data_IF_561412949706
#
_entry.id   IF_561412949706
#
_cell.length_a   1.000
_cell.length_b   1.000
_cell.length_c   1.000
_cell.angle_alpha   90.00
_cell.angle_beta   90.00
_cell.angle_gamma   90.00
#
_symmetry.space_group_name_H-M   'P 1'
#
loop_
_entity.id
_entity.type
_entity.pdbx_description
1 polymer ?
#
# COMPACT_ATOMS: atom_id res chain seq x y z
N UNK A 1 -2.40 -15.12 11.23
CA UNK A 1 -4.26 -14.93 11.90
C UNK A 1 -4.60 -13.74 12.29
N UNK A 2 -3.63 -12.82 13.23
CA UNK A 2 -4.06 -11.70 13.38
C UNK A 2 -3.78 -11.01 12.48
N UNK A 3 -3.05 -10.56 11.69
CA UNK A 3 -3.27 -10.08 10.15
C UNK A 3 -4.49 -9.78 9.41
N UNK A 4 -5.14 -11.30 9.07
CA UNK A 4 -6.20 -11.39 8.79
C UNK A 4 -7.71 -10.90 9.89
N UNK A 5 -6.85 -11.00 10.52
CA UNK A 5 -8.32 -10.12 11.64
C UNK A 5 -8.53 -8.49 11.83
N UNK A 6 -7.24 -8.00 11.62
CA UNK A 6 -7.15 -7.00 10.85
C UNK A 6 -7.40 -6.33 9.63
N UNK A 7 -7.12 -7.22 8.52
CA UNK A 7 -8.02 -6.85 7.33
C UNK A 7 -9.59 -7.46 7.27
N UNK A 8 -9.83 -8.56 8.23
CA UNK A 8 -11.73 -8.74 8.18
C UNK A 8 -12.58 -7.32 8.65
N UNK A 9 -11.94 -6.79 9.84
CA UNK A 9 -12.35 -5.47 10.61
C UNK A 9 -12.52 -4.20 9.79
N UNK A 10 -11.60 -4.31 9.08
CA UNK A 10 -10.99 -2.71 7.69
C UNK A 10 -12.41 -3.17 6.69
N UNK A 11 -12.66 -4.24 6.34
CA UNK A 11 -12.82 -4.69 5.04
C UNK A 11 -14.19 -4.12 4.69
N UNK A 12 -15.10 -4.26 5.71
CA UNK A 12 -16.60 -3.91 5.69
C UNK A 12 -16.62 -2.30 5.35
N UNK A 13 -15.46 -1.37 5.68
CA UNK A 13 -15.34 0.19 5.43
C UNK A 13 -14.92 0.59 4.06
N UNK A 14 -13.86 -0.53 3.53
CA UNK A 14 -13.81 -0.23 2.13
C UNK A 14 -14.76 -1.09 1.37
N UNK A 15 -15.67 -2.00 1.61
CA UNK A 15 -17.13 -2.02 0.78
C UNK A 15 -17.50 -1.42 0.94
N UNK A 16 -18.13 -0.78 2.00
CA UNK A 16 -19.30 0.51 2.09
C UNK A 16 -18.95 1.73 1.76
N UNK A 17 -17.73 2.32 1.54
CA UNK A 17 -17.49 3.39 0.56
C UNK A 17 -17.11 2.98 -0.61
N UNK A 18 -17.00 2.05 -1.17
CA UNK A 18 -16.24 2.00 -2.78
C UNK A 18 -17.62 2.56 -3.32
N UNK A 19 -16.67 3.91 -4.51
CA UNK A 19 -17.29 3.72 -5.66
C UNK A 19 -18.66 5.43 -4.91
N UNK A 20 -18.52 5.60 -3.45
CA UNK A 20 -19.09 6.73 -2.80
C UNK A 20 -18.76 7.61 -2.29
N UNK A 21 -18.00 8.65 -3.96
CA UNK A 21 -17.34 9.59 -3.57
C UNK A 21 -17.99 11.31 -2.50
N UNK A 22 -19.63 11.31 -2.51
CA UNK A 22 -20.52 11.65 -1.84
C UNK A 22 -20.09 11.37 -0.55
N UNK A 23 -20.44 10.38 -0.48
CA UNK A 23 -20.23 9.88 1.30
C UNK A 23 -18.83 10.14 1.69
N UNK A 24 -17.61 10.28 1.14
CA UNK A 24 -16.19 10.15 1.47
C UNK A 24 -16.41 12.10 1.84
N UNK A 25 -17.28 12.67 0.90
CA UNK A 25 -16.97 14.39 1.16
C UNK A 25 -17.89 14.95 2.14
N UNK A 26 -18.68 13.70 2.86
CA UNK A 26 -19.11 14.08 4.20
C UNK A 26 -18.65 13.71 5.12
N UNK A 27 -17.81 13.11 4.93
CA UNK A 27 -16.41 12.35 6.11
C UNK A 27 -15.25 13.97 6.44
N UNK A 28 -15.50 14.80 5.33
CA UNK A 28 -14.41 15.53 5.79
C UNK A 28 -13.37 15.06 5.53
N UNK A 29 -12.58 13.48 4.86
CA UNK A 29 -11.69 13.37 4.41
C UNK A 29 -10.59 14.38 4.08
N UNK A 30 -9.12 13.89 5.00
CA UNK A 30 -8.03 15.08 4.42
C UNK A 30 -7.86 14.80 3.04
N UNK A 31 -8.09 16.20 1.99
CA UNK A 31 -7.75 15.82 1.28
C UNK A 31 -5.65 15.98 0.57
N UNK A 32 -5.68 16.53 1.98
CA UNK A 32 -3.91 17.32 1.82
C UNK A 32 -3.16 15.74 2.78
N UNK A 33 -3.50 14.47 2.62
CA UNK A 33 -2.73 13.41 3.14
C UNK A 33 -1.27 13.56 2.45
N UNK A 34 0.00 13.62 3.34
CA UNK A 34 1.01 13.20 2.70
C UNK A 34 1.29 12.55 1.68
N UNK A 35 0.54 11.64 1.37
CA UNK A 35 1.14 11.27 -0.29
C UNK A 35 0.43 12.05 -1.07
N UNK A 36 -0.90 12.76 -0.82
CA UNK A 36 -1.33 13.63 -2.01
C UNK A 36 -0.41 14.90 -2.07
N UNK A 37 0.28 15.43 -1.08
CA UNK A 37 0.69 16.46 -1.04
C UNK A 37 1.95 16.79 -1.59
N UNK A 38 2.53 15.66 -1.66
CA UNK A 38 4.36 15.08 -1.93
C UNK A 38 4.31 14.71 -3.52
N UNK A 39 2.94 13.77 -4.33
CA UNK A 39 2.52 13.29 -5.65
C UNK A 39 3.48 13.77 -6.65
N UNK A 40 3.64 15.47 -6.64
CA UNK A 40 4.28 16.05 -7.41
C UNK A 40 5.34 14.83 -7.80
N UNK A 41 5.53 14.65 -9.16
CA UNK A 41 6.89 14.02 -9.97
C UNK A 41 7.73 14.68 -9.74
N UNK A 42 8.20 15.81 -9.72
CA UNK A 42 9.37 16.46 -9.61
C UNK A 42 9.66 16.29 -7.81
N UNK A 43 8.51 16.28 -7.12
CA UNK A 43 8.93 15.89 -5.74
C UNK A 43 9.30 14.96 -5.11
N UNK A 44 8.90 13.49 -5.96
CA UNK A 44 8.98 12.14 -5.99
C UNK A 44 10.37 11.68 -6.43
N UNK A 45 10.52 12.35 -7.86
CA UNK A 45 11.92 11.87 -8.22
C UNK A 45 13.00 12.15 -7.01
N UNK A 46 12.89 13.78 -6.67
CA UNK A 46 14.04 14.15 -5.57
C UNK A 46 13.92 13.36 -4.54
N UNK A 47 12.80 13.39 -3.74
CA UNK A 47 12.62 12.21 -2.96
C UNK A 47 13.77 11.00 -2.77
N UNK A 48 13.45 10.34 -4.06
CA UNK A 48 14.05 9.12 -4.42
C UNK A 48 15.29 8.88 -4.73
N UNK A 49 15.44 10.13 -5.18
CA UNK A 49 16.88 10.29 -5.91
C UNK A 49 18.16 10.73 -4.55
N UNK A 50 17.74 11.75 -3.76
CA UNK A 50 18.14 11.50 -2.08
C UNK A 50 19.20 10.22 -1.48
N UNK A 51 18.64 8.82 -2.21
CA UNK A 51 19.25 7.98 -1.69
C UNK A 51 19.70 6.95 -2.71
N UNK A 52 20.25 7.37 -3.89
CA UNK A 52 20.11 6.23 -5.29
C UNK A 52 21.20 5.53 -4.71
N UNK A 53 22.32 5.47 -4.10
CA UNK A 53 23.35 4.52 -3.93
C UNK A 53 22.33 3.41 -2.93
N UNK A 54 22.17 3.64 -2.14
CA UNK A 54 21.08 2.91 -0.98
C UNK A 54 19.88 2.10 -1.43
N UNK A 55 19.21 2.83 -2.53
CA UNK A 55 18.31 2.32 -3.58
C UNK A 55 18.95 1.58 -4.67
N UNK A 56 19.77 1.71 -4.93
CA UNK A 56 20.62 0.91 -5.76
C UNK A 56 20.94 -0.94 -5.52
N UNK A 57 21.73 -0.76 -3.94
CA UNK A 57 21.85 -1.52 -3.26
C UNK A 57 20.87 -2.72 -2.57
N UNK A 58 19.63 -1.54 -2.15
CA UNK A 58 18.36 -2.58 -2.14
C UNK A 58 17.45 -3.20 -2.91
N UNK A 59 17.27 -2.72 -4.02
CA UNK A 59 16.48 -2.68 -5.43
C UNK A 59 16.78 -3.45 -6.24
N UNK A 60 18.47 -3.20 -6.52
CA UNK A 60 19.12 -3.41 -7.79
C UNK A 60 18.45 -2.34 -8.90
N UNK A 61 19.23 -1.97 -9.69
CA UNK A 61 19.44 -1.39 -10.91
C UNK A 61 18.39 -1.27 -12.03
N UNK A 62 17.60 -2.61 -12.66
CA UNK A 62 16.52 -2.64 -12.68
C UNK A 62 14.99 -2.31 -12.60
N UNK A 63 15.13 -2.23 -11.15
CA UNK A 63 13.81 -2.37 -10.80
C UNK A 63 14.04 -0.61 -9.94
N UNK A 64 15.27 0.09 -9.45
CA UNK A 64 15.38 1.59 -9.58
C UNK A 64 14.80 1.85 -11.33
N UNK A 65 14.86 1.92 -12.37
CA UNK A 65 14.57 2.16 -13.47
C UNK A 65 13.12 1.91 -13.14
N UNK A 66 12.48 0.86 -13.31
CA UNK A 66 11.27 0.44 -13.27
C UNK A 66 10.18 1.60 -12.27
N UNK A 67 11.10 1.61 -10.92
CA UNK A 67 10.89 3.01 -10.11
C UNK A 67 10.54 4.41 -10.75
N UNK A 68 11.53 4.59 -11.57
CA UNK A 68 11.59 5.75 -11.94
C UNK A 68 10.44 6.18 -13.49
N UNK A 69 10.07 5.05 -13.87
CA UNK A 69 9.33 4.86 -14.97
C UNK A 69 7.85 4.91 -14.47
N UNK A 70 7.97 4.45 -12.96
CA UNK A 70 6.40 4.24 -12.81
C UNK A 70 6.15 5.85 -11.93
N UNK A 71 7.34 6.86 -11.57
CA UNK A 71 7.20 7.82 -11.16
C UNK A 71 6.40 9.04 -12.22
N UNK A 72 7.07 8.15 -13.31
CA UNK A 72 6.63 9.56 -14.24
C UNK A 72 4.92 8.83 -14.80
N UNK A 73 4.64 7.98 -14.36
CA UNK A 73 3.16 7.77 -14.90
C UNK A 73 2.08 7.25 -13.74
N UNK A 74 2.69 7.90 -12.39
CA UNK A 74 1.63 7.36 -11.15
C UNK A 74 0.53 7.90 -11.70
N UNK A 75 0.03 9.19 -12.10
CA UNK A 75 -0.95 10.05 -12.27
C UNK A 75 -1.53 9.40 -13.10
N UNK A 76 -1.34 9.09 -14.35
CA UNK A 76 -1.91 8.20 -15.20
C UNK A 76 -2.58 6.89 -14.64
N UNK A 77 -1.51 6.05 -14.06
CA UNK A 77 -1.86 4.57 -13.74
C UNK A 77 -2.82 4.62 -12.37
N UNK A 78 -2.68 5.87 -11.63
CA UNK A 78 -3.85 6.17 -10.76
C UNK A 78 -5.48 6.45 -10.68
N UNK A 79 -5.21 6.95 -12.10
CA UNK A 79 -6.31 7.76 -12.87
C UNK A 79 -7.69 6.35 -13.17
N UNK A 80 -7.17 5.36 -13.82
CA UNK A 80 -7.58 3.99 -14.18
C UNK A 80 -8.39 3.72 -12.56
N UNK A 81 -8.06 3.70 -11.85
CA UNK A 81 -8.34 2.86 -10.55
C UNK A 81 -9.23 3.90 -9.68
N UNK A 82 -9.76 5.11 -10.43
CA UNK A 82 -10.67 6.06 -9.76
C UNK A 82 -11.97 5.31 -9.37
N UNK A 83 -12.48 4.57 -10.00
CA UNK A 83 -13.70 3.78 -9.61
C UNK A 83 -13.87 3.03 -8.53
N UNK A 84 -12.43 2.27 -8.32
CA UNK A 84 -12.31 1.95 -7.14
C UNK A 84 -11.86 2.12 -5.84
N UNK A 85 -12.01 3.41 -5.52
CA UNK A 85 -11.56 4.12 -4.37
C UNK A 85 -12.60 4.27 -3.26
N UNK A 86 -12.22 4.46 -2.38
CA UNK A 86 -12.96 4.04 -0.67
C UNK A 86 -12.42 4.49 0.37
N UNK A 87 -12.89 4.22 1.14
CA UNK A 87 -12.68 5.25 2.55
C UNK A 87 -11.09 4.17 2.89
N UNK A 88 -9.98 4.51 3.16
CA UNK A 88 -8.79 4.48 3.90
C UNK A 88 -8.11 5.22 4.96
N UNK A 89 -7.80 4.03 5.65
CA UNK A 89 -7.09 4.83 6.95
C UNK A 89 -5.46 5.34 6.62
N UNK A 90 -5.14 4.81 5.62
CA UNK A 90 -4.09 5.61 4.61
C UNK A 90 -2.63 5.65 5.95
N UNK A 91 -2.55 4.77 7.56
CA UNK A 91 -1.77 5.20 7.83
C UNK A 91 -1.96 3.68 8.98
N UNK A 92 -1.57 2.19 8.05
CA UNK A 92 -2.31 0.99 8.24
C UNK A 92 -1.31 0.38 8.75
N UNK A 93 -0.65 0.81 10.16
CA UNK A 93 0.41 -0.61 10.61
C UNK A 93 0.54 -0.54 12.10
N UNK A 94 0.52 -1.96 12.53
CA UNK A 94 0.49 -2.44 13.87
C UNK A 94 0.72 -1.22 15.30
N UNK A 95 1.03 0.00 14.49
CA UNK A 95 1.15 1.35 15.68
C UNK A 95 -0.53 1.95 15.89
N UNK A 96 -1.45 1.71 15.08
CA UNK A 96 -2.29 2.37 14.84
C UNK A 96 -3.85 1.53 15.07
N UNK A 97 -3.44 0.07 15.37
CA UNK A 97 -4.54 -0.84 15.90
C UNK A 97 -4.00 -1.35 16.69
N UNK A 98 -5.09 -2.04 17.94
CA UNK A 98 -5.22 -2.87 18.68
C UNK A 98 -5.83 -3.68 18.94
N UNK A 99 -5.03 -4.93 19.32
CA UNK A 99 -5.39 -6.42 19.11
C UNK A 99 -5.93 -7.38 20.07
N UNK A 100 -7.24 -7.31 20.77
CA UNK A 100 -7.51 -8.28 22.11
C UNK A 100 -8.65 -9.33 21.66
N UNK A 101 -8.10 -10.56 21.76
CA UNK A 101 -8.68 -11.63 20.99
C UNK A 101 -9.12 -11.61 20.10
N UNK A 102 -10.12 -11.81 19.58
CA UNK A 102 -10.83 -11.12 18.06
C UNK A 102 -11.35 -9.46 17.87
N UNK A 103 -10.85 -8.74 19.11
CA UNK A 103 -11.54 -7.37 19.09
C UNK A 103 -10.60 -6.83 18.13
N UNK A 104 -10.59 -6.22 17.19
CA UNK A 104 -9.68 -5.08 16.81
C UNK A 104 -10.66 -3.65 16.96
N UNK A 105 -9.42 -2.72 17.45
CA UNK A 105 -9.76 -1.20 17.31
C UNK A 105 -8.42 -0.57 16.69
N UNK A 106 -9.52 0.19 15.81
CA UNK A 106 -8.41 1.50 14.90
C UNK A 106 -8.79 2.58 15.25
N UNK A 107 -7.50 3.33 15.20
CA UNK A 107 -7.51 4.65 15.93
C UNK A 107 -6.39 5.63 14.73
N UNK A 108 -6.23 6.83 15.20
CA UNK A 108 -5.16 7.90 14.44
C UNK A 108 -5.74 7.58 13.07
N UNK A 109 -6.89 8.11 12.98
CA UNK A 109 -7.48 7.96 11.50
C UNK A 109 -6.98 9.64 10.56
N UNK A 110 -5.91 10.57 11.20
CA UNK A 110 -5.64 12.21 10.38
C UNK A 110 -5.23 11.80 9.59
N UNK A 111 -4.62 10.70 8.77
CA UNK A 111 -4.38 10.26 7.27
C UNK A 111 -5.14 9.92 7.04
N UNK A 112 -6.68 9.51 7.52
CA UNK A 112 -7.44 8.60 6.43
C UNK A 112 -7.66 9.46 5.24
N UNK A 113 -7.97 8.81 4.08
CA UNK A 113 -8.24 9.57 2.88
C UNK A 113 -9.23 8.68 1.68
N UNK A 114 -9.59 8.94 0.73
CA UNK A 114 -10.37 8.18 -0.39
C UNK A 114 -9.48 7.84 -1.18
N UNK A 115 -8.72 6.35 -1.46
CA UNK A 115 -8.37 5.63 -1.84
C UNK A 115 -8.22 4.42 -2.29
N UNK A 116 -8.06 3.51 -3.36
CA UNK A 116 -8.34 2.38 -3.50
C UNK A 116 -7.68 1.32 -2.15
N UNK A 117 -8.89 0.36 -1.84
CA UNK A 117 -8.27 -0.55 -0.93
C UNK A 117 -6.91 -1.32 -0.46
N UNK A 118 -6.11 -1.15 -1.47
CA UNK A 118 -5.02 -1.98 -1.48
C UNK A 118 -4.27 -1.29 -1.03
N UNK A 119 -3.98 -0.03 -1.13
CA UNK A 119 -3.38 1.15 0.08
C UNK A 119 -3.20 0.77 1.28
N UNK A 120 -3.81 0.18 1.99
CA UNK A 120 -4.33 -0.30 3.55
C UNK A 120 -3.77 -1.87 3.81
N UNK A 121 -3.59 -2.82 2.09
CA UNK A 121 -4.02 -3.65 2.51
C UNK A 121 -2.05 -3.42 2.32
N UNK A 122 -1.30 -2.93 1.58
CA UNK A 122 0.25 -3.09 0.78
C UNK A 122 0.94 -1.82 1.65
N UNK A 123 0.30 -1.28 3.14
CA UNK A 123 0.69 -0.35 4.47
C UNK A 123 1.22 -1.53 5.02
N UNK A 124 -0.04 -2.22 5.74
CA UNK A 124 -0.11 -3.31 6.47
C UNK A 124 1.27 -4.78 5.89
N UNK A 125 1.52 -5.04 4.67
CA UNK A 125 2.20 -5.69 4.56
C UNK A 125 3.78 -5.36 4.80
N UNK A 126 4.14 -4.04 4.35
CA UNK A 126 4.98 -3.51 4.14
C UNK A 126 5.43 -3.27 5.84
N UNK A 127 4.70 -2.82 6.46
CA UNK A 127 5.26 -3.06 7.74
C UNK A 127 5.62 -4.12 8.50
N UNK A 128 4.34 -5.26 8.21
CA UNK A 128 4.33 -6.50 9.08
C UNK A 128 4.62 -8.12 8.02
N UNK A 129 5.31 -7.99 6.71
CA UNK A 129 5.40 -9.49 6.41
C UNK A 129 6.92 -9.92 6.75
N UNK A 130 7.78 -9.11 7.10
CA UNK A 130 8.45 -9.94 8.09
C UNK A 130 8.17 -10.80 8.84
N UNK A 131 7.23 -11.22 9.61
CA UNK A 131 6.71 -11.98 10.93
C UNK A 131 6.11 -13.05 9.98
N UNK A 132 6.08 -13.04 8.59
CA UNK A 132 5.32 -14.30 8.01
C UNK A 132 5.46 -14.72 6.85
N UNK A 133 5.61 -16.11 6.06
CA UNK A 133 6.02 -16.78 5.50
C UNK A 133 5.23 -16.18 4.23
N UNK A 134 5.92 -16.01 2.83
CA UNK A 134 5.49 -15.90 1.70
C UNK A 134 4.18 -16.36 1.18
N UNK A 135 4.43 -17.82 1.62
CA UNK A 135 3.28 -17.95 1.24
C UNK A 135 1.63 -18.25 2.43
N UNK A 136 1.83 -17.63 3.82
CA UNK A 136 1.26 -16.76 4.88
C UNK A 136 0.75 -15.80 3.77
N UNK A 137 1.66 -14.92 3.30
CA UNK A 137 1.38 -13.67 2.15
C UNK A 137 0.19 -13.98 1.26
N UNK A 138 0.53 -14.73 0.28
CA UNK A 138 -0.60 -15.49 -1.05
C UNK A 138 -1.35 -15.73 -0.39
N UNK A 139 -2.07 -16.58 0.83
CA UNK A 139 -2.91 -17.02 1.76
C UNK A 139 -4.05 -15.73 2.09
N UNK A 140 -3.19 -14.54 2.64
CA UNK A 140 -3.49 -13.55 3.30
C UNK A 140 -4.19 -13.20 2.03
N UNK A 141 -3.70 -12.33 0.93
CA UNK A 141 -3.82 -11.67 -0.26
C UNK A 141 -5.14 -12.52 -1.26
N UNK A 142 -4.91 -13.79 -0.92
CA UNK A 142 -6.02 -14.28 -1.88
C UNK A 142 -7.29 -14.59 -1.08
N UNK A 143 -7.37 -14.38 -0.01
CA UNK A 143 -8.45 -14.60 1.19
C UNK A 143 -9.29 -12.97 1.05
N UNK A 144 -8.65 -11.84 1.21
CA UNK A 144 -8.77 -10.52 1.13
C UNK A 144 -9.70 -10.19 -0.19
N UNK A 145 -9.45 -10.70 -1.47
CA UNK A 145 -9.14 -10.55 -2.98
C UNK A 145 -10.77 -11.36 -3.17
N UNK A 146 -10.82 -12.28 -2.65
CA UNK A 146 -12.03 -13.39 -2.78
C UNK A 146 -13.06 -12.46 -1.87
N UNK A 147 -12.94 -11.77 -0.60
CA UNK A 147 -13.75 -11.27 -0.03
C UNK A 147 -14.15 -9.93 -0.57
N UNK A 148 -13.62 -9.33 -0.86
CA UNK A 148 -13.44 -8.05 -1.48
C UNK A 148 -14.40 -7.99 -2.56
N UNK A 149 -13.66 -9.23 -3.84
CA UNK A 149 -14.73 -9.65 -4.76
C UNK A 149 -16.15 -9.27 -4.24
N UNK A 150 -16.41 -10.45 -4.05
CA UNK A 150 -17.45 -10.82 -2.99
C UNK A 150 -19.03 -9.73 -2.68
N UNK A 151 -18.34 -9.21 -1.87
CA UNK A 151 -19.20 -7.73 -1.40
C UNK A 151 -18.54 -6.36 -2.44
N UNK A 152 -18.01 -6.34 -3.07
CA UNK A 152 -17.63 -5.22 -4.64
C UNK A 152 -18.64 -5.02 -5.19
N UNK A 153 -19.11 -4.20 -5.66
CA UNK A 153 -20.12 -3.50 -6.48
C UNK A 153 -19.75 -3.48 -8.10
N UNK A 154 -18.38 -3.57 -7.84
CA UNK A 154 -17.90 -3.95 -9.74
C UNK A 154 -17.25 -5.09 -9.76
N UNK A 155 -16.95 -5.83 -11.43
CA UNK A 155 -15.81 -6.96 -11.43
C UNK A 155 -15.12 -6.85 -11.45
N UNK A 156 -13.94 -7.59 -10.82
CA UNK A 156 -12.89 -7.93 -9.89
C UNK A 156 -12.24 -9.08 -10.34
N UNK A 157 -11.03 -8.86 -10.92
CA UNK A 157 -10.66 -9.97 -11.17
C UNK A 157 -9.38 -9.91 -10.17
N UNK A 158 -8.84 -11.61 -9.71
CA UNK A 158 -7.78 -11.57 -9.20
C UNK A 158 -6.28 -10.62 -9.95
N UNK A 159 -6.51 -10.64 -10.95
CA UNK A 159 -5.15 -10.30 -11.51
C UNK A 159 -5.05 -8.57 -11.54
N UNK A 160 -6.16 -8.02 -11.66
CA UNK A 160 -6.21 -6.48 -11.20
C UNK A 160 -6.23 -6.16 -10.23
N UNK A 161 -6.71 -7.10 -8.93
CA UNK A 161 -6.32 -7.17 -7.72
C UNK A 161 -4.91 -6.66 -7.46
N UNK A 162 -4.16 -7.66 -8.18
CA UNK A 162 -2.36 -7.96 -7.94
C UNK A 162 -1.79 -6.79 -8.54
N UNK A 163 -2.15 -6.10 -9.63
CA UNK A 163 -1.68 -4.71 -10.30
C UNK A 163 -1.76 -3.98 -9.73
N UNK A 164 -3.23 -3.13 -8.75
CA UNK A 164 -3.80 -2.16 -8.05
C UNK A 164 -2.52 -2.38 -6.49
N UNK A 165 -2.64 -3.93 -5.54
CA UNK A 165 -1.98 -3.48 -4.74
C UNK A 165 -0.13 -3.56 -4.95
N UNK A 166 0.63 -4.38 -6.18
CA UNK A 166 1.70 -3.87 -6.92
C UNK A 166 1.60 -2.36 -7.07
N UNK A 167 0.96 -1.49 -7.53
CA UNK A 167 1.08 0.42 -7.44
C UNK A 167 1.47 0.34 -6.38
N UNK A 168 0.40 0.06 -4.85
CA UNK A 168 0.51 0.50 -4.12
C UNK A 168 1.69 0.40 -3.46
N UNK A 169 2.16 -0.83 -3.35
CA UNK A 169 3.66 -0.98 -2.75
C UNK A 169 4.73 -0.44 -3.73
N UNK A 170 4.62 0.44 -4.58
CA UNK A 170 5.31 1.55 -5.45
C UNK A 170 5.51 2.46 -5.14
N UNK A 171 4.25 2.94 -5.07
CA UNK A 171 3.67 4.47 -4.33
C UNK A 171 4.26 4.36 -2.71
N UNK A 172 3.92 3.37 -2.31
CA UNK A 172 4.77 3.20 -0.70
C UNK A 172 6.51 3.84 -0.85
N UNK A 173 6.71 2.96 -1.74
CA UNK A 173 8.25 3.37 -1.76
C UNK A 173 8.75 4.33 -2.27
N UNK A 174 7.89 4.97 -3.62
CA UNK A 174 8.87 6.30 -3.93
C UNK A 174 8.27 7.37 -3.24
N UNK A 175 7.01 7.47 -2.75
CA UNK A 175 6.69 8.54 -1.70
C UNK A 175 6.63 8.28 -0.17
N UNK A 176 6.26 7.36 0.42
CA UNK A 176 5.89 7.54 2.24
C UNK A 176 7.12 7.07 2.81
N UNK A 177 8.00 5.78 1.90
CA UNK A 177 9.17 5.46 2.61
C UNK A 177 10.37 6.35 2.38
N UNK A 178 10.09 6.97 1.31
CA UNK A 178 11.41 7.96 1.02
C UNK A 178 11.14 9.27 1.69
N UNK A 179 10.12 9.69 1.86
CA UNK A 179 9.63 10.94 3.36
C UNK A 179 10.29 10.55 4.08
N UNK A 180 10.06 9.26 4.43
CA UNK A 180 10.28 8.86 6.07
C UNK A 180 12.12 8.68 6.34
N UNK A 181 12.49 8.16 5.44
CA UNK A 181 13.56 8.28 5.06
C UNK A 181 14.49 9.65 5.27
N UNK A 182 14.12 10.71 4.67
CA UNK A 182 14.21 12.01 4.64
C UNK A 182 14.13 12.92 6.34
N UNK A 183 13.35 12.26 7.17
CA UNK A 183 12.75 12.61 8.09
C UNK A 183 13.68 12.01 9.10
N UNK A 184 14.07 10.81 9.10
CA UNK A 184 15.18 10.05 9.65
C UNK A 184 16.01 10.45 10.10
N UNK A 185 16.82 11.30 8.86
CA UNK A 185 18.19 12.09 9.22
C UNK A 185 17.75 13.05 10.60
N UNK A 186 16.65 13.48 10.62
CA UNK A 186 16.29 14.54 11.82
C UNK A 186 16.10 13.79 13.69
N UNK A 187 15.17 12.80 13.15
CA UNK A 187 14.43 12.11 14.02
C UNK A 187 14.87 10.23 13.93
N UNK A 188 15.12 10.26 14.94
CA UNK A 188 15.97 8.16 15.06
C UNK A 188 14.04 7.95 14.47
N UNK A 189 13.86 7.07 13.71
CA UNK A 189 13.34 6.00 13.02
C UNK A 189 13.67 4.63 13.33
N UNK A 190 13.77 3.81 13.83
CA UNK A 190 13.91 2.26 14.32
C UNK A 190 13.75 1.34 13.19
N UNK A 191 12.68 1.41 12.50
CA UNK A 191 12.10 0.43 11.78
C UNK A 191 12.42 0.77 9.88
N UNK A 192 12.85 1.64 9.47
CA UNK A 192 13.59 1.55 8.46
C UNK A 192 13.89 0.63 7.62
N UNK A 193 14.99 0.38 7.91
CA UNK A 193 15.65 -0.97 7.69
C UNK A 193 14.78 -2.27 7.34
N UNK A 194 13.67 -2.55 8.04
CA UNK A 194 12.53 -3.53 8.22
C UNK A 194 12.29 -3.21 6.92
N UNK A 195 11.70 -2.18 6.67
CA UNK A 195 10.29 -1.28 5.78
C UNK A 195 11.24 -1.63 4.62
N UNK A 196 12.77 -1.42 4.08
CA UNK A 196 13.38 -1.98 2.89
C UNK A 196 13.60 -3.40 2.32
N UNK A 197 13.86 -4.07 4.00
CA UNK A 197 13.49 -5.45 3.45
C UNK A 197 12.29 -5.65 3.09
N UNK A 198 11.61 -5.59 3.77
CA UNK A 198 9.92 -5.93 3.09
C UNK A 198 9.47 -5.30 2.16
N UNK A 199 9.68 -4.12 1.89
CA UNK A 199 9.41 -3.81 0.27
C UNK A 199 10.07 -4.27 -0.82
N UNK A 200 11.38 -4.68 -0.80
CA UNK A 200 11.99 -5.29 -1.38
C UNK A 200 11.56 -6.57 -1.59
N UNK A 201 11.28 -7.58 -1.02
CA UNK A 201 10.74 -8.72 -0.48
C UNK A 201 9.55 -8.99 -1.50
N UNK A 202 8.15 -7.89 -0.74
CA UNK A 202 7.35 -7.91 -2.01
C UNK A 202 7.07 -7.76 -3.30
N UNK A 203 8.30 -7.08 -3.52
CA UNK A 203 8.76 -7.10 -4.91
C UNK A 203 8.87 -8.02 -5.94
N UNK A 204 10.05 -8.75 -4.99
CA UNK A 204 10.02 -10.23 -5.17
C UNK A 204 9.23 -11.23 -5.71
N UNK A 205 8.41 -10.86 -4.59
CA UNK A 205 6.85 -12.18 -4.31
C UNK A 205 5.73 -11.42 -5.72
N UNK A 206 5.77 -10.57 -5.83
CA UNK A 206 5.20 -10.00 -7.24
C UNK A 206 5.84 -10.05 -8.64
N UNK A 207 6.88 -9.78 -8.91
CA UNK A 207 7.49 -10.00 -10.50
C UNK A 207 7.93 -11.26 -10.72
N UNK A 208 8.09 -12.23 -9.42
CA UNK A 208 8.01 -13.28 -10.17
C UNK A 208 6.82 -14.35 -11.04
N UNK A 209 5.39 -14.00 -10.33
CA UNK A 209 4.22 -14.41 -11.05
C UNK A 209 4.08 -13.67 -12.33
N UNK A 210 4.63 -12.50 -12.80
CA UNK A 210 4.48 -12.00 -13.98
C UNK A 210 5.36 -12.76 -14.83
N UNK A 211 6.38 -13.46 -14.19
CA UNK A 211 7.87 -14.50 -15.22
C UNK A 211 7.59 -15.94 -15.21
N UNK A 212 6.25 -16.13 -14.74
CA UNK A 212 5.99 -17.75 -14.35
C UNK A 212 4.63 -17.85 -15.32
N UNK A 213 4.05 -16.70 -16.29
CA UNK A 213 3.21 -16.71 -17.05
C UNK A 213 1.72 -17.93 -16.73
N UNK A 214 0.99 -16.85 -15.66
CA UNK A 214 0.36 -17.81 -15.36
C UNK A 214 -0.36 -18.56 -13.94
N UNK A 215 -1.35 -18.34 -13.56
CA UNK A 215 -2.53 -18.86 -13.12
C UNK A 215 -2.25 -20.11 -12.16
N UNK A 216 -2.57 -20.06 -10.97
CA UNK A 216 -3.27 -21.14 -10.36
C UNK A 216 -4.69 -20.68 -9.66
#
# INVERSE_FOLDING_TARGET
KALRAVLDRILPFHMFYMGRDEDAGKLQLNKYNSRAYFKARPCLHMMFDLREEENNRTYGSDRIRALHEFIDRIHEEEARYDAFKTFTHNDFSSRNFFVRGEEVLFYDFELACYQIPEHDVAELLVYECGAITDEEIRELLHWYYCRLRDGSPYDLTEQEYHERLLFCIREFIVNRLSLLRIVSESIQIDFIEQLLINTSRLLDLFQKKESEGGLV
#
